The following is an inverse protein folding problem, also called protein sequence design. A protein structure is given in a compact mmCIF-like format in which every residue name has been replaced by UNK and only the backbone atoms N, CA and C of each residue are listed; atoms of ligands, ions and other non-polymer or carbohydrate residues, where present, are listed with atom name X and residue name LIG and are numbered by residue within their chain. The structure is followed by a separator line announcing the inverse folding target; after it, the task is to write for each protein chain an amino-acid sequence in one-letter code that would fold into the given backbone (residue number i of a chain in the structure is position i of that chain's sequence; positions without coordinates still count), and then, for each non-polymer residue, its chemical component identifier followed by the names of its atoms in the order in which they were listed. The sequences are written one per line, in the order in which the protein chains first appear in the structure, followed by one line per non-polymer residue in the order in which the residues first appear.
data_IF_383320898359
#
_entry.id   IF_383320898359
#
_cell.length_a   1.000
_cell.length_b   1.000
_cell.length_c   1.000
_cell.angle_alpha   90.00
_cell.angle_beta   90.00
_cell.angle_gamma   90.00
#
_symmetry.space_group_name_H-M   'P 1'
#
loop_
_entity.id
_entity.type
_entity.pdbx_description
1 polymer ?
#
# COMPACT_ATOMS: atom_id res chain seq x y z
N UNK A 1 36.88 -25.78 29.62
CA UNK A 1 36.81 -25.00 28.43
C UNK A 1 37.25 -24.49 26.69
N UNK A 2 36.32 -25.50 26.44
CA UNK A 2 35.59 -25.37 25.41
C UNK A 2 34.42 -25.41 24.34
N UNK A 3 32.70 -25.29 25.63
CA UNK A 3 32.04 -25.51 25.47
C UNK A 3 31.73 -24.21 25.47
N UNK A 4 31.86 -22.95 26.28
CA UNK A 4 31.77 -21.36 25.78
C UNK A 4 31.89 -20.92 24.82
N UNK A 5 33.19 -21.13 23.74
CA UNK A 5 33.58 -20.90 22.31
C UNK A 5 32.14 -20.97 21.37
N UNK A 6 31.27 -22.05 21.84
CA UNK A 6 30.70 -22.78 20.99
C UNK A 6 28.68 -21.94 20.85
N UNK A 7 28.75 -21.50 21.79
CA UNK A 7 27.55 -20.99 22.96
C UNK A 7 27.77 -19.26 21.76
N UNK A 8 28.75 -18.65 21.96
CA UNK A 8 28.73 -17.28 21.44
C UNK A 8 28.75 -17.09 20.14
N UNK A 9 29.22 -18.40 19.24
CA UNK A 9 29.34 -18.49 17.81
C UNK A 9 27.84 -18.31 17.02
N UNK A 10 26.57 -19.26 17.98
CA UNK A 10 25.44 -19.46 17.27
C UNK A 10 24.57 -18.08 17.80
N UNK A 11 25.00 -17.60 18.74
CA UNK A 11 23.87 -16.01 18.78
C UNK A 11 24.69 -14.88 17.85
N UNK A 12 25.56 -14.97 17.14
CA UNK A 12 26.33 -14.33 16.13
C UNK A 12 25.11 -14.57 14.76
N UNK A 13 25.38 -15.74 14.43
CA UNK A 13 24.15 -16.31 13.36
C UNK A 13 23.27 -15.96 13.19
N UNK A 14 22.66 -16.47 14.52
CA UNK A 14 21.02 -15.99 14.83
C UNK A 14 20.17 -14.23 14.28
N UNK A 15 21.34 -13.57 15.22
CA UNK A 15 20.98 -12.38 14.65
C UNK A 15 21.43 -11.93 13.51
N UNK A 16 21.67 -12.40 12.39
CA UNK A 16 21.97 -11.87 11.11
C UNK A 16 21.12 -12.48 10.16
N UNK A 17 19.67 -13.17 11.27
CA UNK A 17 18.76 -13.68 10.34
C UNK A 17 17.18 -13.39 11.04
N UNK A 18 17.33 -12.47 11.29
CA UNK A 18 16.34 -11.01 11.29
C UNK A 18 16.69 -10.53 10.08
N UNK A 19 16.17 -10.99 8.94
CA UNK A 19 16.35 -10.05 7.48
C UNK A 19 15.78 -8.86 7.74
N UNK A 20 16.25 -7.52 7.50
CA UNK A 20 15.79 -6.14 7.58
C UNK A 20 14.60 -6.48 6.35
N UNK A 21 13.05 -6.69 7.10
CA UNK A 21 12.17 -6.16 6.20
C UNK A 21 12.47 -4.76 5.83
N UNK A 22 12.02 -4.57 4.59
CA UNK A 22 12.24 -3.40 4.20
C UNK A 22 10.96 -2.37 3.84
N UNK A 23 10.89 -1.66 4.82
CA UNK A 23 9.48 -1.44 5.31
C UNK A 23 8.95 -0.44 4.15
N UNK A 24 7.72 -0.98 3.47
CA UNK A 24 6.93 -0.42 2.11
C UNK A 24 6.02 1.14 3.04
N UNK A 25 6.13 2.21 2.04
CA UNK A 25 4.91 3.08 2.06
C UNK A 25 4.32 3.67 0.71
N UNK A 26 3.20 3.45 1.16
CA UNK A 26 1.88 3.71 -0.34
C UNK A 26 1.50 4.64 0.15
N UNK A 27 1.25 5.75 -1.04
CA UNK A 27 0.69 7.19 -1.11
C UNK A 27 -0.10 7.44 -2.32
N UNK A 28 -1.43 8.05 -2.36
CA UNK A 28 -1.58 8.77 -3.57
C UNK A 28 -1.19 9.85 -3.68
N UNK A 29 -0.48 10.39 -4.56
CA UNK A 29 0.24 11.93 -5.37
C UNK A 29 -0.80 12.49 -5.60
N UNK A 30 -1.51 12.34 -6.47
CA UNK A 30 -2.63 12.76 -7.49
C UNK A 30 -4.14 12.35 -7.06
N UNK A 31 -5.31 12.74 -6.87
CA UNK A 31 -6.29 12.31 -6.91
C UNK A 31 -7.83 12.89 -7.57
N UNK A 32 -6.74 13.82 -8.67
CA UNK A 32 -7.28 15.41 -8.94
C UNK A 32 -8.30 14.02 -10.19
N UNK A 33 -8.22 13.11 -10.61
CA UNK A 33 -8.81 12.20 -11.34
C UNK A 33 -9.39 10.92 -10.12
N UNK A 34 -10.40 10.73 -9.89
CA UNK A 34 -10.63 10.03 -8.45
C UNK A 34 -11.06 8.57 -9.08
N UNK A 35 -11.51 8.21 -10.27
CA UNK A 35 -11.72 6.98 -10.94
C UNK A 35 -10.44 6.67 -11.43
N UNK A 36 -9.40 7.37 -11.51
CA UNK A 36 -7.70 7.21 -11.99
C UNK A 36 -6.80 7.52 -11.28
N UNK A 37 -6.48 7.82 -10.02
CA UNK A 37 -5.30 8.06 -8.85
C UNK A 37 -3.95 7.81 -9.78
N UNK A 38 -3.39 9.00 -9.13
CA UNK A 38 -1.93 8.08 -9.27
C UNK A 38 -1.21 8.02 -7.80
N UNK A 39 -0.30 6.71 -7.97
CA UNK A 39 -0.40 6.14 -6.49
C UNK A 39 1.68 5.91 -6.58
N UNK A 40 2.03 6.11 -5.35
CA UNK A 40 3.44 5.71 -5.47
C UNK A 40 4.02 4.98 -4.47
N UNK A 41 4.57 3.92 -4.50
CA UNK A 41 5.25 2.98 -3.64
C UNK A 41 6.63 2.87 -3.58
N UNK A 42 7.44 3.33 -1.83
CA UNK A 42 8.92 3.25 -1.68
C UNK A 42 8.97 3.10 -0.61
N UNK A 43 10.51 3.40 -0.27
CA UNK A 43 10.85 2.97 1.35
C UNK A 43 11.12 4.00 1.78
N UNK A 44 10.86 5.25 1.84
CA UNK A 44 10.53 6.43 2.65
C UNK A 44 9.05 6.97 2.64
N UNK A 45 8.51 7.44 3.71
CA UNK A 45 6.83 8.27 3.33
C UNK A 45 7.44 9.40 2.65
N UNK A 46 6.16 9.88 2.00
CA UNK A 46 6.15 11.08 1.21
C UNK A 46 6.97 10.82 -0.22
N UNK A 47 6.46 9.67 -0.79
CA UNK A 47 7.49 9.64 -1.55
C UNK A 47 9.15 9.91 -1.81
N UNK A 48 9.58 10.11 -0.77
CA UNK A 48 10.64 10.67 -0.75
C UNK A 48 11.99 9.19 -0.97
N UNK A 49 11.46 7.90 -0.91
CA UNK A 49 12.59 6.26 -1.38
C UNK A 49 12.91 6.22 -2.41
N UNK A 50 13.16 5.70 -2.47
CA UNK A 50 14.37 4.66 -3.94
C UNK A 50 12.95 3.88 -4.61
N UNK A 51 13.21 3.93 -5.98
CA UNK A 51 12.37 2.74 -6.69
C UNK A 51 12.52 1.27 -5.81
N UNK A 52 11.30 0.70 -5.75
CA UNK A 52 11.08 -0.76 -5.65
C UNK A 52 11.35 -1.59 -6.37
N UNK A 53 11.72 -2.63 -6.24
CA UNK A 53 11.61 -4.13 -7.24
C UNK A 53 10.20 -4.43 -6.59
N UNK A 54 8.84 -4.25 -7.44
CA UNK A 54 7.63 -5.23 -7.42
C UNK A 54 7.34 -6.26 -8.38
N UNK A 55 7.17 -6.89 -8.14
CA UNK A 55 6.79 -8.25 -9.13
C UNK A 55 5.43 -8.34 -9.59
N UNK A 56 4.43 -7.74 -8.32
CA UNK A 56 2.99 -7.44 -8.58
C UNK A 56 2.47 -6.30 -8.19
N UNK A 57 1.60 -5.59 -8.89
CA UNK A 57 0.50 -4.35 -8.52
C UNK A 57 -0.52 -4.76 -8.44
N UNK A 58 -1.59 -4.67 -6.96
CA UNK A 58 -2.80 -5.30 -7.65
C UNK A 58 -3.96 -4.39 -6.57
N UNK A 59 -5.02 -3.88 -6.66
CA UNK A 59 -5.87 -3.26 -6.21
C UNK A 59 -7.25 -4.07 -5.83
N UNK A 60 -8.02 -3.99 -5.13
CA UNK A 60 -9.23 -4.62 -5.05
C UNK A 60 -10.02 -3.90 -4.12
N UNK A 61 -11.25 -4.12 -4.23
CA UNK A 61 -12.63 -3.27 -3.29
C UNK A 61 -12.69 -4.33 -2.30
N UNK A 62 -12.39 -3.36 -1.55
CA UNK A 62 -13.09 -4.72 0.34
C UNK A 62 -14.08 -4.33 0.78
N UNK A 63 -14.99 -4.73 1.35
CA UNK A 63 -16.29 -4.42 2.32
C UNK A 63 -15.90 -3.98 3.70
N UNK A 64 -16.98 -3.72 4.14
CA UNK A 64 -17.02 -3.81 5.90
C UNK A 64 -16.16 -4.30 6.75
N UNK A 65 -16.25 -5.65 6.03
CA UNK A 65 -14.92 -6.28 7.08
C UNK A 65 -13.40 -6.09 6.50
N UNK A 66 -13.21 -5.75 5.43
CA UNK A 66 -11.50 -5.33 5.08
C UNK A 66 -11.40 -6.93 4.06
N UNK A 67 -12.52 -7.56 3.49
CA UNK A 67 -12.06 -8.99 2.86
C UNK A 67 -12.13 -8.29 1.22
N UNK A 68 -11.25 -8.90 0.71
CA UNK A 68 -11.35 -8.01 -0.56
C UNK A 68 -12.57 -9.08 -1.70
N UNK A 69 -13.41 -7.90 -2.00
CA UNK A 69 -14.56 -8.83 -2.40
C UNK A 69 -14.32 -8.42 -4.35
N UNK A 70 -13.81 -7.55 -4.61
CA UNK A 70 -13.79 -7.16 -6.11
C UNK A 70 -12.01 -7.04 -6.77
N UNK A 71 -11.48 -7.71 -7.91
CA UNK A 71 -10.41 -7.52 -7.80
C UNK A 71 -10.79 -5.93 -8.74
N UNK A 72 -9.88 -4.83 -9.18
CA UNK A 72 -10.13 -3.95 -9.28
C UNK A 72 -9.23 -3.29 -10.47
N UNK A 73 -7.78 -3.44 -10.24
CA UNK A 73 -7.24 -3.78 -11.48
C UNK A 73 -5.84 -4.55 -10.73
N UNK A 74 -5.14 -5.20 -11.54
CA UNK A 74 -3.78 -6.00 -11.22
C UNK A 74 -2.79 -6.20 -12.54
N UNK A 75 -1.30 -5.77 -11.91
CA UNK A 75 -0.34 -5.79 -13.04
C UNK A 75 0.83 -6.76 -12.45
N UNK A 76 1.22 -7.68 -13.47
CA UNK A 76 2.77 -7.86 -13.22
C UNK A 76 3.73 -7.62 -13.99
N UNK A 77 4.62 -7.27 -13.08
CA UNK A 77 6.16 -7.24 -14.18
C UNK A 77 6.44 -8.56 -14.54
N UNK A 78 6.74 -8.63 -15.94
CA UNK A 78 7.42 -8.89 -17.00
C UNK A 78 9.20 -9.81 -16.37
N UNK A 79 9.96 -8.80 -16.13
CA UNK A 79 11.13 -9.01 -15.19
C UNK A 79 11.16 -8.27 -14.26
N UNK A 80 12.67 -8.59 -13.60
CA UNK A 80 12.79 -7.19 -12.26
C UNK A 80 12.38 -5.77 -12.39
N UNK A 81 11.54 -5.71 -12.54
CA UNK A 81 10.72 -4.40 -13.16
C UNK A 81 10.67 -3.05 -11.80
N UNK A 82 11.80 -1.76 -11.97
CA UNK A 82 11.41 -1.06 -10.82
C UNK A 82 10.79 0.07 -10.74
N UNK A 83 9.64 0.79 -9.97
CA UNK A 83 8.67 1.52 -10.54
C UNK A 83 8.48 2.37 -8.91
N UNK A 84 8.31 3.51 -9.14
CA UNK A 84 8.05 3.96 -7.76
C UNK A 84 6.66 4.64 -7.94
N UNK A 85 6.38 5.43 -9.23
CA UNK A 85 5.11 5.80 -9.42
C UNK A 85 3.79 4.86 -10.37
N UNK A 86 2.76 4.91 -10.47
CA UNK A 86 2.01 4.35 -10.68
C UNK A 86 0.94 5.25 -10.79
N UNK A 87 0.24 5.46 -12.61
CA UNK A 87 -0.79 5.58 -12.74
C UNK A 87 -2.09 4.47 -12.58
N UNK A 88 -3.27 4.40 -12.41
CA UNK A 88 -3.85 3.68 -12.16
C UNK A 88 -4.82 3.76 -13.09
N UNK A 89 -4.52 2.12 -13.93
CA UNK A 89 -5.03 1.71 -15.38
C UNK A 89 -4.02 1.68 -16.71
N UNK A 90 -2.82 2.98 -16.02
CA UNK A 90 -1.87 2.62 -17.09
C UNK A 90 -0.96 1.72 -16.92
N UNK A 91 -0.70 0.90 -18.19
CA UNK A 91 0.50 -0.42 -18.03
C UNK A 91 1.79 0.27 -17.90
N UNK A 92 2.82 -0.03 -17.22
CA UNK A 92 4.27 0.84 -17.12
C UNK A 92 5.02 0.33 -18.30
N UNK A 93 5.91 0.34 -18.70
CA UNK A 93 6.97 -0.63 -19.92
C UNK A 93 7.05 -1.63 -19.09
N UNK A 94 7.09 -2.62 -19.32
CA UNK A 94 7.70 -3.97 -18.90
C UNK A 94 6.95 -4.49 -18.18
N UNK A 95 5.70 -4.35 -17.92
CA UNK A 95 4.74 -5.06 -17.45
C UNK A 95 3.30 -5.95 -18.16
N UNK A 96 2.77 -6.63 -17.19
CA UNK A 96 1.08 -7.16 -18.29
C UNK A 96 0.05 -7.39 -17.46
N UNK A 97 -0.92 -6.55 -18.06
CA UNK A 97 -1.83 -6.40 -17.46
C UNK A 97 -3.25 -7.69 -17.13
N UNK A 98 -3.06 -8.18 -15.76
CA UNK A 98 -3.77 -9.46 -15.28
C UNK A 98 -5.20 -9.09 -14.63
N UNK A 99 -4.98 -8.07 -14.79
CA UNK A 99 -7.03 -7.55 -14.76
C UNK A 99 -7.20 -6.06 -15.02
N UNK A 100 -7.64 -5.48 -16.27
CA UNK A 100 -8.26 -4.26 -16.70
C UNK A 100 -8.91 -3.62 -15.16
N UNK A 101 -8.33 -2.40 -15.42
CA UNK A 101 -8.38 -1.37 -14.41
C UNK A 101 -10.05 -0.84 -14.95
N UNK A 102 -10.91 -1.05 -13.67
CA UNK A 102 -12.10 -0.38 -13.15
C UNK A 102 -12.17 0.75 -12.62
N UNK A 103 -12.86 2.15 -13.36
CA UNK A 103 -13.21 3.43 -12.22
C UNK A 103 -13.07 3.09 -10.82
N UNK A 104 -12.65 3.78 -10.01
CA UNK A 104 -12.49 3.78 -8.67
C UNK A 104 -14.00 4.47 -8.34
N UNK A 105 -14.48 4.81 -7.16
CA UNK A 105 -15.88 5.04 -6.84
C UNK A 105 -15.40 5.88 -5.20
N UNK A 106 -16.12 7.37 -5.86
CA UNK A 106 -15.56 7.63 -4.11
C UNK A 106 -16.59 7.15 -3.01
N UNK A 107 -15.63 7.66 -1.78
CA UNK A 107 -15.60 7.37 -0.44
C UNK A 107 -15.93 5.41 -0.35
N UNK A 108 -15.65 4.86 -1.53
CA UNK A 108 -15.03 3.08 -1.46
C UNK A 108 -13.92 2.68 -0.86
N UNK A 109 -13.83 1.53 -0.34
CA UNK A 109 -12.78 1.50 0.25
C UNK A 109 -12.08 0.49 -0.82
N UNK A 110 -10.66 0.43 -0.84
CA UNK A 110 -9.53 -0.18 -1.56
C UNK A 110 -8.42 -0.58 -1.12
N UNK A 111 -8.16 -2.32 -1.35
CA UNK A 111 -6.66 -2.87 -0.42
C UNK A 111 -5.80 -2.26 -1.58
N UNK A 112 -4.26 -1.92 -1.86
CA UNK A 112 -3.31 -2.36 -2.46
C UNK A 112 -2.92 -3.38 -1.92
N UNK A 113 -1.92 -4.38 -2.99
CA UNK A 113 -1.36 -5.86 -2.57
C UNK A 113 -2.02 -6.50 -1.75
N UNK A 114 -2.62 -6.92 -1.86
CA UNK A 114 -3.73 -7.92 -0.53
C UNK A 114 -3.80 -7.57 0.82
N UNK A 115 -4.21 -6.58 1.03
CA UNK A 115 -3.98 -6.00 2.67
C UNK A 115 -2.98 -5.10 2.97
N UNK A 116 -2.22 -4.88 2.75
CA UNK A 116 -0.76 -4.14 3.01
C UNK A 116 -1.43 -2.90 2.92
N UNK A 117 -1.54 -1.84 2.41
CA UNK A 117 -2.40 -0.64 2.67
C UNK A 117 -3.93 -0.33 2.34
N UNK A 118 -4.51 -0.33 2.84
CA UNK A 118 -5.97 0.67 2.61
C UNK A 118 -5.97 1.86 1.76
N UNK A 119 -7.01 2.26 1.23
CA UNK A 119 -7.21 3.46 0.65
C UNK A 119 -8.65 4.05 0.41
N UNK A 120 -8.93 5.36 0.11
CA UNK A 120 -10.11 5.66 -0.38
C UNK A 120 -10.36 7.07 -0.96
N UNK A 121 -11.01 7.30 -2.11
CA UNK A 121 -11.01 8.97 -2.27
C UNK A 121 -12.29 9.27 -1.86
N UNK A 122 -12.17 10.54 -1.36
CA UNK A 122 -13.41 11.58 -0.67
C UNK A 122 -13.47 12.89 -1.21
N UNK A 123 -14.50 13.50 -1.52
CA UNK A 123 -15.01 14.93 -1.91
C UNK A 123 -15.21 15.28 -0.38
N UNK A 124 -13.63 16.49 -1.06
CA UNK A 124 -13.39 17.94 0.22
C UNK A 124 -13.88 19.16 -0.45
N UNK A 125 -15.02 19.53 -0.44
CA UNK A 125 -15.38 20.78 -0.46
C UNK A 125 -15.29 20.02 -2.73
N UNK A 126 -14.81 21.17 -3.47
CA UNK A 126 -14.53 21.22 -4.39
C UNK A 126 -13.16 20.42 -5.06
N UNK A 127 -12.90 19.84 -3.98
CA UNK A 127 -11.50 18.84 -4.28
C UNK A 127 -11.62 17.73 -4.12
N UNK A 128 -10.66 16.57 -4.43
CA UNK A 128 -10.56 15.28 -3.89
C UNK A 128 -9.25 15.28 -3.15
N UNK A 129 -9.46 14.33 -1.75
CA UNK A 129 -8.51 13.57 -1.14
C UNK A 129 -8.49 12.59 -0.69
N UNK A 130 -7.42 12.00 -1.20
CA UNK A 130 -6.95 10.52 -0.70
C UNK A 130 -6.65 10.35 1.03
N UNK A 131 -7.14 9.60 1.05
CA UNK A 131 -7.12 8.80 2.77
C UNK A 131 -6.22 7.15 2.34
N UNK A 132 -4.99 7.25 3.57
CA UNK A 132 -4.18 5.90 3.36
C UNK A 132 -4.05 5.32 4.64
N UNK A 133 -4.14 4.22 5.27
CA UNK A 133 -3.91 3.40 5.71
C UNK A 133 -3.15 2.18 6.06
N UNK A 134 -2.27 1.85 6.98
CA UNK A 134 -1.83 0.55 7.17
C UNK A 134 -2.85 -0.15 8.03
N UNK A 135 -2.98 -1.48 7.63
CA UNK A 135 -3.81 -2.53 8.36
C UNK A 135 -3.97 -2.30 9.60
N UNK A 136 -2.84 -1.95 10.52
CA UNK A 136 -3.14 -1.59 12.01
C UNK A 136 -4.14 -0.42 12.06
N UNK A 137 -3.77 0.40 11.39
CA UNK A 137 -4.41 1.71 11.41
C UNK A 137 -6.28 1.29 11.04
N UNK A 138 -6.21 0.92 9.73
CA UNK A 138 -7.50 0.33 9.51
C UNK A 138 -8.35 -0.30 10.31
N UNK A 139 -7.64 -1.67 10.99
CA UNK A 139 -8.51 -2.59 12.12
C UNK A 139 -8.61 -1.17 13.49
N UNK A 140 -8.02 -0.22 13.58
CA UNK A 140 -8.28 0.54 14.73
C UNK A 140 -9.29 1.01 14.84
N UNK A 141 -9.20 1.51 13.88
CA UNK A 141 -10.81 2.66 13.42
C UNK A 141 -11.89 1.88 13.39
N UNK A 142 -11.91 0.45 13.04
CA UNK A 142 -13.21 -0.42 12.81
C UNK A 142 -13.67 -0.37 14.49
N UNK A 143 -12.32 -0.59 15.16
CA UNK A 143 -13.14 -1.51 16.84
C UNK A 143 -13.51 -0.01 17.61
N UNK A 144 -12.94 1.12 17.33
CA UNK A 144 -13.20 2.40 18.37
C UNK A 144 -14.84 2.88 17.92
N UNK A 145 -15.47 2.40 17.03
CA UNK A 145 -16.67 2.88 17.13
C UNK A 145 -16.33 4.67 16.79
N UNK A 146 -15.32 5.40 16.76
CA UNK A 146 -15.53 6.54 16.36
C UNK A 146 -16.07 7.06 15.03
N UNK A 147 -16.77 7.91 15.29
CA UNK A 147 -17.56 8.53 14.41
C UNK A 147 -16.41 8.61 13.21
N UNK A 148 -16.90 7.65 11.78
CA UNK A 148 -15.87 8.05 10.67
C UNK A 148 -15.92 9.48 10.56
N UNK A 149 -14.54 9.93 10.79
CA UNK A 149 -14.24 11.33 10.82
C UNK A 149 -14.93 12.71 11.15
N UNK A 150 -15.08 13.13 12.11
CA UNK A 150 -14.90 14.24 12.72
C UNK A 150 -13.40 15.05 12.30
N UNK A 151 -13.68 16.06 11.54
CA UNK A 151 -12.60 17.11 11.39
C UNK A 151 -11.56 17.35 12.49
N UNK A 152 -10.42 17.44 13.10
CA UNK A 152 -9.41 17.26 13.70
C UNK A 152 -8.29 18.43 12.64
N UNK A 153 -9.33 19.62 12.32
CA UNK A 153 -8.61 20.58 11.14
C UNK A 153 -9.55 21.81 11.30
N UNK A 154 -9.42 22.10 12.68
CA UNK A 154 -10.29 23.56 13.26
C UNK A 154 -9.40 23.57 14.78
N UNK A 155 -7.95 23.95 15.01
CA UNK A 155 -7.27 24.58 15.89
C UNK A 155 -5.61 24.58 15.33
#
# INVERSE_FOLDING_TARGET
MKLFSFIINIAIIVACITGCSQELFFSITDASNPAYPKFCITSKKDCRGQNLILAMADISEVDESGNAIKKMWAIQARTNATQKEYVYGNLPDGWIEITPARPLELGKTYTFNGGAFYFRIISVGATYKAEVLTLEEYVKRKHTKLPIWQNKDNQ
#
